data_IF_311034591938
#
_entry.id   IF_311034591938
#
_cell.length_a   1.000
_cell.length_b   1.000
_cell.length_c   1.000
_cell.angle_alpha   90.00
_cell.angle_beta   90.00
_cell.angle_gamma   90.00
#
_symmetry.space_group_name_H-M   'P 1'
#
loop_
_entity.id
_entity.type
_entity.pdbx_description
1 polymer ?
#
# COMPACT_ATOMS: atom_id res chain seq x y z
N UNK A 1 1.79 -18.23 -4.51
CA UNK A 1 0.61 -19.13 -3.62
C UNK A 1 0.20 -19.83 -4.47
N UNK A 2 0.01 -21.46 -4.87
CA UNK A 2 -0.44 -21.96 -5.57
C UNK A 2 -2.56 -21.87 -4.98
N UNK A 3 -2.71 -21.52 -4.19
CA UNK A 3 -4.20 -21.88 -3.82
C UNK A 3 -4.60 -20.30 -4.53
N UNK A 4 -4.18 -19.00 -4.78
CA UNK A 4 -4.50 -17.79 -4.43
C UNK A 4 -4.80 -18.04 -6.80
N UNK A 5 -3.35 -18.57 -6.94
CA UNK A 5 -3.39 -18.75 -8.44
C UNK A 5 -4.64 -19.64 -8.94
N UNK A 6 -4.83 -20.57 -7.98
CA UNK A 6 -6.08 -21.41 -8.67
C UNK A 6 -7.59 -20.44 -8.57
N UNK A 7 -7.61 -19.95 -7.33
CA UNK A 7 -8.73 -19.04 -7.23
C UNK A 7 -8.86 -18.09 -8.86
N UNK A 8 -7.63 -16.86 -8.50
CA UNK A 8 -7.46 -16.21 -9.92
C UNK A 8 -8.26 -16.90 -11.17
N UNK A 9 -7.17 -17.97 -11.87
CA UNK A 9 -7.97 -18.75 -12.67
C UNK A 9 -9.27 -18.83 -12.98
N UNK A 10 -10.00 -19.71 -11.94
CA UNK A 10 -11.41 -19.70 -11.70
C UNK A 10 -11.86 -18.07 -12.09
N UNK A 11 -11.32 -17.49 -11.58
CA UNK A 11 -12.20 -15.92 -12.12
C UNK A 11 -12.63 -15.41 -13.13
N UNK A 12 -11.04 -15.77 -13.97
CA UNK A 12 -11.09 -15.19 -15.13
C UNK A 12 -11.27 -15.89 -16.10
N UNK A 13 -11.59 -17.16 -16.41
CA UNK A 13 -12.14 -18.38 -16.91
C UNK A 13 -13.69 -18.20 -17.28
N UNK A 14 -14.35 -16.89 -16.09
CA UNK A 14 -15.92 -16.67 -16.16
C UNK A 14 -15.84 -15.43 -17.40
N UNK A 15 -14.79 -14.43 -16.99
CA UNK A 15 -14.62 -13.54 -18.25
C UNK A 15 -14.12 -13.65 -19.47
N UNK A 16 -13.73 -14.89 -19.88
CA UNK A 16 -12.63 -15.53 -20.86
C UNK A 16 -11.37 -14.76 -20.97
N UNK A 17 -10.66 -13.83 -20.07
CA UNK A 17 -9.55 -13.33 -19.92
C UNK A 17 -8.56 -14.31 -19.85
N UNK A 18 -8.15 -15.70 -19.32
CA UNK A 18 -7.57 -16.48 -18.65
C UNK A 18 -6.01 -16.31 -20.00
N UNK A 19 -6.55 -16.30 -21.40
CA UNK A 19 -5.33 -16.25 -22.31
C UNK A 19 -4.18 -15.37 -22.18
N UNK A 20 -4.39 -14.20 -21.77
CA UNK A 20 -3.85 -13.34 -22.01
C UNK A 20 -3.19 -12.74 -20.16
N UNK A 21 -3.24 -14.20 -19.36
CA UNK A 21 -2.59 -14.22 -18.46
C UNK A 21 -1.74 -15.22 -18.20
N UNK A 22 -0.32 -14.80 -17.38
CA UNK A 22 0.71 -15.48 -17.11
C UNK A 22 0.86 -15.07 -15.69
N UNK A 23 1.07 -16.28 -14.69
CA UNK A 23 1.39 -16.43 -13.50
C UNK A 23 3.22 -16.43 -13.40
N UNK A 24 4.02 -15.31 -12.66
CA UNK A 24 4.85 -15.70 -12.15
C UNK A 24 5.49 -15.36 -11.06
N UNK A 25 6.79 -16.11 -10.14
CA UNK A 25 6.92 -16.22 -8.70
C UNK A 25 8.13 -15.12 -8.66
N UNK A 26 8.03 -14.62 -9.69
CA UNK A 26 9.33 -13.13 -9.43
C UNK A 26 9.10 -12.14 -10.68
N UNK A 27 9.64 -11.13 -10.55
CA UNK A 27 9.54 -9.66 -10.99
C UNK A 27 9.59 -10.02 -12.72
N UNK A 28 9.04 -9.57 -13.49
CA UNK A 28 10.11 -9.38 -15.20
C UNK A 28 11.20 -8.98 -15.02
N UNK A 29 11.92 -8.85 -15.71
CA UNK A 29 13.45 -8.40 -16.01
C UNK A 29 13.19 -7.12 -16.36
N UNK A 30 12.06 -6.74 -17.35
CA UNK A 30 11.52 -5.96 -18.63
C UNK A 30 10.01 -5.99 -19.04
N UNK A 31 9.94 -4.45 -18.62
CA UNK A 31 8.49 -4.41 -18.32
C UNK A 31 8.28 -3.07 -19.23
N UNK A 32 7.44 -2.69 -20.06
CA UNK A 32 6.86 -1.76 -20.89
C UNK A 32 5.59 -1.77 -21.10
N UNK A 33 4.80 -1.05 -20.26
CA UNK A 33 3.91 -1.13 -19.38
C UNK A 33 2.97 -0.44 -18.32
N UNK A 34 2.25 -0.96 -17.71
CA UNK A 34 2.17 -0.84 -16.09
C UNK A 34 2.35 -1.86 -14.78
N UNK A 35 3.16 -1.43 -13.81
CA UNK A 35 3.33 -2.25 -12.74
C UNK A 35 2.09 -1.88 -11.69
N UNK A 36 0.84 -2.65 -11.38
CA UNK A 36 0.13 -1.84 -10.33
C UNK A 36 -0.16 -3.02 -9.09
N UNK A 37 0.26 -2.47 -7.83
CA UNK A 37 0.05 -2.74 -6.49
C UNK A 37 -0.96 -2.20 -5.73
N UNK A 38 -2.07 -3.16 -5.21
CA UNK A 38 -3.29 -2.79 -4.88
C UNK A 38 -3.53 -3.39 -3.34
N UNK A 39 -3.36 -2.93 -1.89
CA UNK A 39 -3.42 -3.28 -0.90
C UNK A 39 -2.36 -4.20 -0.72
N UNK A 40 -1.21 -4.44 -1.15
CA UNK A 40 0.35 -5.29 -1.15
C UNK A 40 0.97 -4.76 -0.39
N UNK A 41 1.63 -3.28 -0.11
CA UNK A 41 2.68 -3.34 0.58
C UNK A 41 2.06 -3.33 1.94
N UNK A 42 1.06 -2.34 2.19
CA UNK A 42 0.79 -2.60 3.83
C UNK A 42 0.47 -4.15 4.58
N UNK A 43 0.97 -5.05 4.07
CA UNK A 43 0.41 -6.63 4.05
C UNK A 43 2.49 -7.00 4.26
N UNK A 44 3.52 -6.07 3.84
CA UNK A 44 4.20 -6.85 3.84
C UNK A 44 5.03 -6.64 5.51
N UNK A 45 6.12 -7.49 5.68
CA UNK A 45 6.60 -7.74 7.19
C UNK A 45 7.45 -6.03 7.10
N UNK A 46 7.15 -5.68 8.71
CA UNK A 46 7.64 -4.04 9.27
C UNK A 46 8.35 -4.28 10.54
N UNK A 47 9.55 -3.24 10.00
CA UNK A 47 10.14 -3.50 11.93
C UNK A 47 9.11 -2.33 12.67
N UNK A 48 9.21 -2.57 14.07
CA UNK A 48 8.75 -1.62 14.98
C UNK A 48 9.60 -0.87 15.81
N UNK A 49 10.28 0.34 15.33
CA UNK A 49 10.81 1.48 16.38
C UNK A 49 9.99 1.68 17.70
N UNK A 50 10.64 2.22 18.67
CA UNK A 50 10.45 3.65 19.66
C UNK A 50 11.13 4.29 19.96
N UNK A 51 11.12 5.64 19.97
CA UNK A 51 11.71 7.30 20.13
C UNK A 51 11.34 6.92 21.66
N UNK A 52 12.57 6.88 22.58
CA UNK A 52 12.14 7.02 24.21
C UNK A 52 13.73 7.87 24.34
N UNK A 53 14.05 8.83 25.47
CA UNK A 53 14.61 10.02 25.72
C UNK A 53 15.32 10.58 24.07
N UNK A 54 14.66 10.41 23.21
CA UNK A 54 15.54 10.95 22.15
C UNK A 54 16.22 9.65 21.25
N UNK A 55 16.10 8.51 21.95
CA UNK A 55 16.99 7.68 21.03
C UNK A 55 15.77 6.53 20.41
N UNK A 56 16.56 5.89 19.89
CA UNK A 56 15.82 5.22 19.08
C UNK A 56 16.10 3.37 18.98
N UNK A 57 15.13 2.57 19.40
CA UNK A 57 15.54 1.41 19.95
C UNK A 57 13.99 0.40 19.23
N UNK A 58 14.57 -0.85 18.83
CA UNK A 58 13.73 -1.87 17.65
C UNK A 58 13.08 -2.49 18.81
N UNK A 59 11.60 -3.04 18.35
CA UNK A 59 10.64 -3.45 19.12
C UNK A 59 10.79 -4.91 18.89
N UNK A 60 11.63 -5.52 19.63
CA UNK A 60 11.80 -7.27 19.56
C UNK A 60 10.78 -8.32 20.23
N UNK A 61 10.45 -9.04 19.63
CA UNK A 61 9.17 -10.11 20.36
C UNK A 61 10.11 -11.33 20.77
N UNK A 62 10.10 -11.48 22.34
CA UNK A 62 10.39 -12.33 23.00
C UNK A 62 9.25 -14.00 23.12
N UNK A 63 9.61 -15.06 23.66
CA UNK A 63 8.53 -15.47 24.71
C UNK A 63 8.95 -16.17 25.87
N UNK A 64 7.91 -16.08 26.53
CA UNK A 64 8.61 -15.67 28.48
C UNK A 64 8.23 -17.29 28.97
N UNK A 65 7.80 -18.23 27.77
CA UNK A 65 7.37 -19.94 28.28
C UNK A 65 5.60 -19.88 28.04
N UNK A 66 4.91 -18.61 28.28
CA UNK A 66 3.67 -18.24 28.03
C UNK A 66 2.92 -17.71 27.41
N UNK A 67 3.33 -16.10 27.13
CA UNK A 67 2.89 -15.08 26.45
C UNK A 67 4.25 -14.71 25.38
N UNK A 68 3.62 -14.02 24.69
CA UNK A 68 4.60 -13.22 23.60
C UNK A 68 4.78 -12.09 24.28
N UNK A 69 5.90 -11.40 24.51
CA UNK A 69 5.92 -10.23 25.23
C UNK A 69 7.32 -9.46 23.91
N UNK A 70 7.59 -8.19 24.37
CA UNK A 70 7.87 -7.30 23.86
C UNK A 70 9.17 -6.54 24.57
N UNK A 71 10.38 -6.39 23.70
CA UNK A 71 11.55 -5.91 24.27
C UNK A 71 12.11 -4.92 23.50
N UNK A 72 12.79 -3.75 23.96
CA UNK A 72 13.49 -2.49 23.36
C UNK A 72 14.73 -3.41 23.01
N UNK A 73 15.26 -2.72 22.14
CA UNK A 73 16.84 -3.49 21.70
C UNK A 73 17.01 -2.15 20.73
N UNK A 74 18.78 -2.74 20.59
CA UNK A 74 19.49 -1.72 19.39
C UNK A 74 18.55 -2.47 18.33
N UNK A 75 18.69 -1.61 17.02
CA UNK A 75 17.95 -1.66 15.78
C UNK A 75 19.32 -2.83 15.55
N UNK A 76 18.45 -4.04 14.41
CA UNK A 76 18.79 -5.43 14.09
C UNK A 76 19.72 -4.66 13.19
N UNK A 77 19.25 -3.61 12.34
CA UNK A 77 20.27 -3.14 11.35
C UNK A 77 20.29 -1.54 10.78
N UNK A 78 21.32 -1.01 10.47
CA UNK A 78 21.64 0.82 10.03
C UNK A 78 20.52 1.34 8.96
N UNK A 79 19.76 0.37 8.21
CA UNK A 79 19.08 0.48 7.78
C UNK A 79 17.38 1.35 8.33
N UNK A 80 17.50 0.88 8.91
CA UNK A 80 15.82 1.60 9.99
C UNK A 80 16.47 3.27 10.22
N UNK A 81 17.73 3.19 10.90
CA UNK A 81 18.66 4.30 11.01
C UNK A 81 18.49 5.32 9.38
N UNK A 82 19.37 4.90 8.43
CA UNK A 82 19.00 5.63 7.14
C UNK A 82 17.88 6.30 6.13
N UNK A 83 16.40 4.95 7.02
CA UNK A 83 15.08 5.21 6.84
C UNK A 83 14.51 6.80 7.23
N UNK A 84 15.06 6.61 8.74
CA UNK A 84 14.89 8.05 9.01
C UNK A 84 15.80 9.31 8.76
N UNK A 85 17.15 9.05 8.19
CA UNK A 85 17.86 10.25 7.65
C UNK A 85 17.47 10.35 6.43
N UNK A 86 16.90 9.69 5.13
CA UNK A 86 16.66 10.06 4.21
C UNK A 86 15.56 11.04 4.18
N UNK A 87 14.26 10.63 5.00
CA UNK A 87 13.20 11.63 5.30
C UNK A 87 13.71 12.91 5.86
N UNK A 88 14.62 12.70 6.54
CA UNK A 88 14.91 13.89 7.81
C UNK A 88 13.84 14.43 9.05
N UNK A 89 13.52 13.21 8.94
CA UNK A 89 12.57 13.27 10.70
C UNK A 89 12.26 12.25 11.14
N UNK A 90 12.36 12.31 12.81
CA UNK A 90 12.35 11.26 13.56
C UNK A 90 10.49 10.80 14.06
N UNK A 91 10.49 9.85 14.22
CA UNK A 91 8.66 9.64 15.05
C UNK A 91 8.74 10.68 16.13
N UNK A 92 7.68 11.29 16.91
CA UNK A 92 7.42 11.84 17.60
C UNK A 92 8.27 11.18 19.46
N UNK A 93 8.36 11.53 20.52
CA UNK A 93 8.40 11.36 21.67
C UNK A 93 7.79 10.46 22.27
N UNK A 94 8.28 8.98 22.93
CA UNK A 94 7.37 8.08 23.21
C UNK A 94 6.39 7.77 22.37
N UNK A 95 6.31 7.62 20.64
CA UNK A 95 5.22 7.02 20.04
C UNK A 95 6.70 5.71 19.29
N UNK A 96 5.74 4.54 19.00
CA UNK A 96 6.26 3.56 18.34
C UNK A 96 5.92 3.55 17.08
N UNK A 97 6.15 3.36 16.00
CA UNK A 97 6.26 3.18 14.17
C UNK A 97 6.86 2.40 14.00
N UNK A 98 6.02 2.02 12.72
CA UNK A 98 6.41 1.41 11.43
C UNK A 98 7.56 1.38 10.67
N UNK A 99 8.36 0.61 10.06
CA UNK A 99 9.41 0.83 9.39
C UNK A 99 9.38 -0.29 8.22
N UNK A 100 9.07 0.23 7.11
CA UNK A 100 8.80 -0.77 6.07
C UNK A 100 10.17 -0.74 4.66
N UNK A 101 10.83 -1.40 5.11
CA UNK A 101 11.60 -1.61 4.32
C UNK A 101 11.62 -2.66 3.36
N UNK A 102 10.98 -3.46 2.94
CA UNK A 102 10.33 -4.21 2.62
C UNK A 102 9.59 -4.22 1.30
N UNK A 103 8.95 -2.86 1.07
CA UNK A 103 7.72 -1.93 0.39
C UNK A 103 9.06 -1.82 -0.31
N UNK A 104 10.24 -0.83 0.21
CA UNK A 104 11.16 -0.08 -0.42
C UNK A 104 11.92 -1.06 -1.46
N UNK A 105 12.46 -2.04 -1.15
CA UNK A 105 13.21 -3.30 -1.22
C UNK A 105 11.66 -3.10 -2.99
N UNK A 106 10.77 -2.99 -2.56
CA UNK A 106 9.78 -3.95 -3.35
C UNK A 106 9.78 -2.69 -4.64
N UNK A 107 9.44 -1.83 -4.17
CA UNK A 107 9.85 -0.58 -5.17
C UNK A 107 10.90 -0.09 -5.72
N UNK A 108 12.08 -0.79 -5.04
CA UNK A 108 13.05 -0.60 -6.06
C UNK A 108 13.42 -1.74 -7.03
N UNK A 109 12.61 -2.98 -7.26
CA UNK A 109 12.70 -3.50 -7.93
C UNK A 109 11.57 -3.66 -9.03
N UNK A 110 10.57 -3.21 -8.65
CA UNK A 110 9.73 -2.83 -10.03
C UNK A 110 10.07 -1.14 -10.32
N UNK A 111 10.87 -0.65 -9.73
CA UNK A 111 11.61 0.36 -10.48
C UNK A 111 12.50 -0.20 -11.96
N UNK A 112 13.23 -1.25 -11.16
CA UNK A 112 14.32 -2.02 -12.31
C UNK A 112 13.55 -2.40 -13.37
N UNK A 113 12.49 -3.50 -12.86
CA UNK A 113 11.77 -3.96 -14.01
C UNK A 113 11.35 -3.30 -15.14
N UNK A 114 10.73 -1.93 -14.45
CA UNK A 114 10.31 -0.86 -15.30
C UNK A 114 11.18 -0.50 -16.59
N UNK A 115 10.88 -0.67 -17.63
CA UNK A 115 11.98 0.05 -18.76
C UNK A 115 11.09 1.42 -19.46
N UNK A 116 9.70 1.28 -19.39
CA UNK A 116 8.56 3.03 -19.85
C UNK A 116 7.54 2.11 -19.83
N UNK A 117 6.67 3.21 -18.74
CA UNK A 117 5.16 3.47 -18.61
C UNK A 117 5.41 3.71 -16.72
N UNK A 118 4.75 2.99 -16.22
CA UNK A 118 3.91 3.28 -14.62
C UNK A 118 4.21 2.43 -14.02
N UNK A 119 4.57 2.71 -12.53
CA UNK A 119 4.08 2.00 -11.17
C UNK A 119 2.58 2.66 -10.73
N UNK A 120 1.67 2.17 -10.62
CA UNK A 120 0.40 2.30 -9.92
C UNK A 120 0.32 1.81 -8.48
N UNK A 121 0.58 2.43 -7.34
CA UNK A 121 0.25 1.94 -5.96
C UNK A 121 -0.91 2.75 -4.91
N UNK A 122 -1.80 1.86 -5.07
CA UNK A 122 -2.65 1.62 -4.21
C UNK A 122 -3.18 1.28 -2.90
N UNK A 123 -2.32 2.17 -1.96
CA UNK A 123 -2.30 1.36 -0.31
C UNK A 123 -2.92 2.56 0.52
N UNK A 124 -3.26 1.79 2.07
CA UNK A 124 -3.45 2.76 3.24
C UNK A 124 -1.79 3.38 3.16
N UNK A 125 -2.09 5.35 3.56
CA UNK A 125 -1.22 5.54 4.52
C UNK A 125 -1.49 6.73 4.39
N UNK A 126 0.27 7.34 4.47
CA UNK A 126 0.44 9.08 4.45
C UNK A 126 1.74 9.36 4.53
N UNK A 127 1.78 10.59 3.93
CA UNK A 127 3.67 11.70 4.00
C UNK A 127 3.70 11.43 5.54
N UNK A 128 5.05 10.85 5.19
CA UNK A 128 6.45 11.12 6.70
C UNK A 128 5.79 12.43 8.04
N UNK A 129 5.72 13.09 7.41
CA UNK A 129 5.26 14.37 8.77
C UNK A 129 3.61 13.71 9.08
N UNK A 130 2.84 13.30 8.69
CA UNK A 130 1.47 12.88 9.14
C UNK A 130 1.86 11.15 10.09
N UNK A 131 2.51 10.56 9.09
CA UNK A 131 2.29 9.02 9.54
C UNK A 131 3.38 9.28 10.91
N UNK A 132 4.95 9.68 10.57
CA UNK A 132 5.31 10.20 12.01
C UNK A 132 5.26 10.96 13.19
N UNK A 133 3.85 11.55 13.05
CA UNK A 133 3.55 12.58 13.72
C UNK A 133 3.71 12.69 15.26
N UNK A 134 3.75 13.30 16.18
CA UNK A 134 3.56 13.41 17.50
C UNK A 134 2.36 12.73 18.59
N UNK A 135 0.86 12.71 17.79
CA UNK A 135 -0.08 12.68 18.33
C UNK A 135 -0.67 10.70 17.45
N UNK A 136 0.44 9.96 17.18
CA UNK A 136 0.21 8.80 16.77
C UNK A 136 1.30 7.75 17.72
N UNK A 137 0.86 7.97 18.59
CA UNK A 137 1.98 7.32 19.79
C UNK A 137 1.92 5.91 19.37
N UNK A 138 1.16 5.05 19.06
CA UNK A 138 1.15 3.66 18.70
C UNK A 138 1.06 2.64 17.29
N UNK A 139 1.61 4.03 16.23
CA UNK A 139 1.93 3.83 15.14
C UNK A 139 1.08 3.26 14.13
N UNK A 140 0.46 2.35 12.96
CA UNK A 140 -0.62 2.36 12.80
C UNK A 140 -0.95 0.61 12.08
N UNK A 141 0.24 -0.30 13.29
CA UNK A 141 0.09 -1.56 12.90
C UNK A 141 -1.34 -2.06 13.55
N UNK A 142 -2.16 -2.38 12.96
CA UNK A 142 -3.27 -3.33 12.97
C UNK A 142 -3.70 -4.86 12.32
N UNK A 143 -4.34 -5.31 13.50
CA UNK A 143 -4.89 -6.82 12.80
C UNK A 143 -6.29 -6.99 12.62
N UNK A 144 -6.77 -7.80 11.71
CA UNK A 144 -7.82 -7.84 11.36
C UNK A 144 -8.29 -9.97 11.11
N UNK A 145 -9.44 -10.09 12.16
CA UNK A 145 -10.07 -11.19 12.19
C UNK A 145 -11.59 -11.32 12.09
N UNK A 146 -11.51 -12.26 10.93
CA UNK A 146 -13.22 -11.91 10.52
C UNK A 146 -14.21 -10.11 10.32
N UNK A 147 -13.74 -9.75 9.62
CA UNK A 147 -13.81 -8.11 10.07
C UNK A 147 -13.55 -7.47 11.14
N UNK A 148 -13.18 -8.12 12.26
CA UNK A 148 -13.01 -7.30 13.38
C UNK A 148 -11.67 -6.53 13.95
N UNK A 149 -11.45 -5.70 14.09
CA UNK A 149 -10.43 -4.90 13.94
C UNK A 149 -9.33 -5.52 15.66
N UNK A 150 -8.35 -5.25 15.56
CA UNK A 150 -7.41 -5.86 16.99
C UNK A 150 -6.67 -4.98 16.89
N UNK A 151 -5.45 -4.93 17.91
CA UNK A 151 -4.50 -4.05 18.14
C UNK A 151 -3.50 -4.97 19.01
N UNK A 152 -3.81 -6.29 18.88
CA UNK A 152 -2.78 -7.43 19.53
C UNK A 152 -2.02 -8.20 18.34
N UNK A 153 -0.90 -8.42 17.91
CA UNK A 153 -0.61 -9.07 16.77
C UNK A 153 -0.37 -10.22 17.88
N UNK A 154 -0.32 -10.74 18.57
CA UNK A 154 0.16 -12.19 19.57
C UNK A 154 -1.04 -12.74 19.34
N UNK A 155 -2.41 -12.30 19.39
CA UNK A 155 -3.77 -12.98 19.83
C UNK A 155 -3.85 -14.19 19.07
N UNK A 156 -3.64 -14.47 17.20
CA UNK A 156 -4.22 -15.54 16.58
C UNK A 156 -3.06 -15.29 15.24
N UNK A 157 -1.77 -15.94 15.93
CA UNK A 157 -0.92 -16.16 15.35
C UNK A 157 -0.93 -17.16 14.22
N UNK A 158 -0.94 -16.71 12.97
CA UNK A 158 -1.68 -17.57 11.76
C UNK A 158 -2.60 -17.31 11.31
N UNK A 159 -3.51 -16.65 11.92
CA UNK A 159 -5.26 -16.97 11.62
C UNK A 159 -5.74 -15.26 11.61
N UNK A 160 -5.29 -14.62 11.89
CA UNK A 160 -5.42 -12.58 11.67
C UNK A 160 -4.86 -12.53 10.91
N UNK A 161 -5.22 -11.42 9.97
CA UNK A 161 -3.96 -10.38 9.19
C UNK A 161 -3.37 -9.09 10.26
N UNK A 162 -2.16 -8.81 9.63
CA UNK A 162 -1.42 -8.12 9.91
C UNK A 162 -0.79 -6.84 8.90
N UNK A 163 -1.60 -5.65 9.10
CA UNK A 163 -1.13 -4.78 7.93
C UNK A 163 -0.42 -3.42 9.23
N UNK A 164 0.11 -2.66 8.11
CA UNK A 164 0.76 -1.22 8.69
C UNK A 164 0.46 -0.38 7.46
N UNK A 165 0.45 0.81 7.83
CA UNK A 165 0.15 1.77 6.82
C UNK A 165 1.48 2.43 6.20
N UNK A 166 1.56 2.87 5.19
CA UNK A 166 2.55 3.16 3.95
C UNK A 166 3.28 4.58 4.52
N UNK A 167 4.17 4.50 4.36
CA UNK A 167 5.27 5.72 4.30
C UNK A 167 5.66 6.30 3.00
N UNK A 168 4.49 6.95 2.42
CA UNK A 168 4.41 7.91 0.83
C UNK A 168 5.61 8.11 0.86
N UNK A 169 6.25 9.09 1.53
CA UNK A 169 7.25 9.61 1.35
C UNK A 169 8.77 9.12 1.13
N UNK A 170 8.63 8.12 2.01
CA UNK A 170 9.89 6.88 1.69
C UNK A 170 9.70 6.41 0.33
N UNK A 171 8.45 5.71 -0.14
CA UNK A 171 8.15 4.93 -1.36
C UNK A 171 8.28 5.78 -2.18
N UNK A 172 7.95 6.84 -2.36
CA UNK A 172 8.54 8.06 -3.03
C UNK A 172 9.74 7.92 -4.10
N UNK A 173 10.50 8.13 -2.18
CA UNK A 173 11.68 8.58 -2.25
C UNK A 173 12.75 7.18 -3.56
N UNK A 174 12.45 5.99 -2.91
CA UNK A 174 13.11 4.62 -3.51
C UNK A 174 12.51 4.77 -4.62
N UNK A 175 11.09 4.89 -5.24
CA UNK A 175 10.79 5.02 -6.44
C UNK A 175 12.12 5.94 -7.60
N UNK A 176 12.40 7.02 -6.46
CA UNK A 176 12.94 8.30 -7.72
C UNK A 176 14.24 8.12 -7.78
N UNK A 177 14.85 7.52 -6.80
CA UNK A 177 16.29 6.99 -6.56
C UNK A 177 16.74 6.04 -7.24
N UNK A 178 17.04 6.82 -8.89
CA UNK A 178 17.89 6.02 -9.69
C UNK A 178 16.12 5.66 -10.91
N UNK A 179 15.41 6.66 -10.88
CA UNK A 179 14.78 7.27 -12.44
C UNK A 179 13.13 6.94 -12.92
N UNK A 180 12.43 6.31 -11.48
CA UNK A 180 11.05 6.74 -11.85
C UNK A 180 11.34 8.49 -11.37
N UNK A 181 9.92 8.71 -11.95
CA UNK A 181 9.29 10.29 -11.68
C UNK A 181 8.38 10.66 -10.82
N UNK A 182 7.80 11.08 -9.50
CA UNK A 182 6.46 11.07 -8.98
C UNK A 182 5.51 11.86 -10.18
N UNK A 183 4.83 11.43 -10.23
CA UNK A 183 3.54 12.08 -11.27
C UNK A 183 2.65 12.56 -10.44
N UNK A 184 2.23 11.77 -9.17
CA UNK A 184 1.11 12.42 -8.45
C UNK A 184 0.85 11.61 -7.51
N UNK A 185 0.67 11.97 -6.22
CA UNK A 185 0.25 11.18 -5.11
C UNK A 185 -1.68 11.97 -4.48
N UNK A 186 -2.52 11.25 -4.54
CA UNK A 186 -4.04 11.53 -4.39
C UNK A 186 -4.99 10.48 -3.26
N UNK A 187 -5.84 11.19 -3.63
CA UNK A 187 -6.83 9.79 -2.74
C UNK A 187 -7.37 8.97 -3.72
N UNK A 188 -8.19 8.06 -3.78
CA UNK A 188 -8.72 6.94 -4.28
C UNK A 188 -10.31 7.46 -5.09
N UNK A 189 -10.86 8.02 -3.97
CA UNK A 189 -11.82 9.12 -4.51
C UNK A 189 -11.60 10.00 -4.89
N UNK A 190 -10.56 11.32 -5.22
CA UNK A 190 -10.43 11.77 -6.48
C UNK A 190 -9.83 11.27 -7.31
N UNK A 191 -9.03 10.13 -7.45
CA UNK A 191 -8.46 9.56 -8.50
C UNK A 191 -10.12 8.71 -9.46
N UNK A 192 -10.75 7.95 -8.96
CA UNK A 192 -11.75 7.55 -9.49
C UNK A 192 -12.62 8.57 -9.71
N UNK A 193 -13.07 9.56 -8.98
CA UNK A 193 -13.87 10.50 -9.43
C UNK A 193 -13.46 11.35 -9.90
N UNK A 194 -12.36 11.59 -10.49
CA UNK A 194 -11.44 12.08 -12.23
C UNK A 194 -11.39 11.56 -13.26
N UNK A 195 -11.74 9.69 -12.94
CA UNK A 195 -11.81 8.80 -13.84
C UNK A 195 -13.16 8.73 -14.32
N UNK A 196 -14.21 9.58 -14.00
CA UNK A 196 -15.29 9.59 -14.22
C UNK A 196 -16.20 8.27 -13.14
N UNK A 197 -15.76 7.44 -12.55
CA UNK A 197 -16.60 6.75 -11.92
C UNK A 197 -18.17 6.45 -11.61
N UNK A 198 -18.38 7.81 -11.20
CA UNK A 198 -20.01 7.96 -11.32
C UNK A 198 -20.61 7.91 -12.72
N UNK A 199 -19.83 8.40 -13.56
CA UNK A 199 -20.46 8.07 -14.87
C UNK A 199 -19.98 6.81 -15.78
N UNK A 200 -19.67 6.12 -15.22
CA UNK A 200 -19.32 4.57 -15.98
C UNK A 200 -20.70 3.30 -15.62
N UNK A 201 -21.30 3.88 -14.79
CA UNK A 201 -22.72 3.38 -14.23
C UNK A 201 -23.37 2.91 -15.23
N UNK A 202 -23.62 3.98 -16.50
CA UNK A 202 -24.59 3.98 -17.19
C UNK A 202 -24.40 2.91 -18.49
N UNK A 203 -23.32 2.62 -19.00
CA UNK A 203 -22.91 2.47 -20.45
C UNK A 203 -23.36 1.02 -20.53
N UNK A 204 -23.84 0.20 -19.48
CA UNK A 204 -24.30 -1.41 -19.97
C UNK A 204 -25.65 -1.56 -19.71
N UNK A 205 -26.09 -0.59 -18.72
CA UNK A 205 -27.54 -0.36 -18.53
C UNK A 205 -28.89 -1.01 -18.61
N UNK A 206 -28.66 -1.11 -20.01
CA UNK A 206 -30.26 -1.19 -20.34
C UNK A 206 -30.45 -3.15 -20.29
N UNK A 207 -29.54 -3.50 -19.71
CA UNK A 207 -29.39 -5.20 -19.38
C UNK A 207 -29.45 -5.52 -17.96
N UNK A 208 -29.43 -4.70 -17.05
CA UNK A 208 -29.32 -4.96 -15.50
C UNK A 208 -30.60 -4.76 -14.67
N UNK A 209 -30.86 -5.56 -14.19
CA UNK A 209 -31.75 -5.47 -13.05
C UNK A 209 -31.31 -4.30 -11.50
N UNK A 210 -32.85 -3.68 -11.60
CA UNK A 210 -32.83 -3.17 -10.33
C UNK A 210 -31.81 -3.36 -9.34
N UNK A 211 -31.72 -4.04 -8.95
CA UNK A 211 -30.94 -4.88 -7.68
C UNK A 211 -29.43 -4.68 -8.18
N UNK A 212 -29.23 -5.32 -9.03
CA UNK A 212 -27.44 -4.98 -9.80
C UNK A 212 -27.52 -3.19 -9.97
N UNK A 213 -28.32 -2.58 -10.21
CA UNK A 213 -28.16 -1.05 -10.40
C UNK A 213 -27.87 -0.87 -8.96
N UNK A 214 -28.65 -0.78 -7.82
CA UNK A 214 -28.53 -0.73 -6.53
C UNK A 214 -27.22 -0.87 -5.83
N UNK A 215 -26.70 -1.87 -6.40
CA UNK A 215 -25.35 -2.52 -5.58
C UNK A 215 -24.42 -1.88 -6.48
N UNK A 216 -24.43 -1.90 -7.99
CA UNK A 216 -23.20 -1.26 -8.20
C UNK A 216 -23.01 0.71 -7.89
N UNK A 217 -24.03 1.28 -7.66
CA UNK A 217 -24.26 2.57 -7.28
C UNK A 217 -23.52 2.41 -5.53
N UNK A 218 -23.96 1.50 -4.55
CA UNK A 218 -23.70 1.45 -3.61
C UNK A 218 -22.04 1.22 -3.33
N UNK A 219 -21.85 0.27 -4.17
CA UNK A 219 -19.97 -0.33 -4.52
C UNK A 219 -19.46 1.30 -4.84
N UNK A 220 -19.41 1.89 -5.50
CA UNK A 220 -19.20 3.45 -5.96
C UNK A 220 -19.40 4.21 -4.85
N UNK A 221 -20.32 4.07 -3.86
CA UNK A 221 -20.46 5.72 -3.03
C UNK A 221 -19.33 4.75 -2.10
N UNK A 222 -19.01 3.52 -1.89
CA UNK A 222 -17.83 2.88 -0.77
C UNK A 222 -16.68 2.93 -1.37
N UNK A 223 -16.56 3.23 -2.87
CA UNK A 223 -14.76 2.80 -2.75
C UNK A 223 -14.68 4.57 -2.80
N UNK A 224 -15.34 5.59 -3.10
CA UNK A 224 -15.12 7.06 -3.15
C UNK A 224 -15.59 7.55 -1.98
N UNK A 225 -15.93 6.74 -0.47
CA UNK A 225 -16.26 7.58 0.86
C UNK A 225 -15.06 7.81 1.44
N UNK A 226 -14.38 9.51 1.46
CA UNK A 226 -12.95 9.71 2.46
C UNK A 226 -13.24 9.44 3.80
N UNK A 227 -14.38 8.44 4.90
CA UNK A 227 -13.96 7.40 5.68
C UNK A 227 -13.63 6.30 5.67
N UNK A 228 -13.92 5.85 4.82
CA UNK A 228 -14.00 4.55 4.60
C UNK A 228 -12.35 4.18 2.95
N UNK A 229 -12.88 3.45 1.96
CA UNK A 229 -11.59 3.11 1.05
C UNK A 229 -11.16 4.66 0.25
N UNK A 230 -12.33 5.55 -0.09
CA UNK A 230 -11.66 6.40 -0.72
C UNK A 230 -10.67 7.25 -0.18
N UNK A 231 -10.15 7.09 1.60
CA UNK A 231 -9.44 7.54 1.66
C UNK A 231 -7.37 6.71 1.33
N UNK A 232 -7.92 5.21 0.49
CA UNK A 232 -6.40 4.49 0.05
C UNK A 232 -5.80 5.77 -1.08
N UNK A 233 -4.59 6.25 -0.60
CA UNK A 233 -4.11 6.91 -1.54
C UNK A 233 -2.66 6.10 -2.75
N UNK A 234 -3.43 6.83 -3.85
CA UNK A 234 -2.99 6.20 -5.43
C UNK A 234 -1.23 7.30 -5.78
N UNK A 235 -0.12 6.71 -5.49
CA UNK A 235 1.05 7.15 -6.03
C UNK A 235 1.22 6.60 -7.52
N UNK A 236 1.43 7.43 -8.19
CA UNK A 236 1.69 7.46 -9.37
C UNK A 236 3.05 7.82 -10.32
N UNK A 237 3.95 7.16 -10.48
CA UNK A 237 4.95 7.28 -10.74
C UNK A 237 5.03 6.65 -11.96
N UNK A 238 6.18 7.19 -12.94
CA UNK A 238 6.67 6.82 -14.56
C UNK A 238 8.07 6.79 -14.76
N UNK A 239 8.40 6.59 -15.82
CA UNK A 239 9.52 5.97 -16.41
C UNK A 239 10.01 5.57 -18.18
N UNK A 240 10.94 6.52 -18.57
CA UNK A 240 11.02 6.82 -19.93
C UNK A 240 10.09 6.95 -20.96
N UNK A 241 8.75 7.75 -20.32
CA UNK A 241 7.57 8.42 -21.24
C UNK A 241 7.80 9.55 -20.91
N UNK A 242 7.08 10.53 -21.65
CA UNK A 242 6.77 12.01 -21.62
C UNK A 242 4.85 11.71 -20.98
N UNK A 243 4.91 12.52 -19.74
CA UNK A 243 3.25 12.98 -19.29
C UNK A 243 2.97 14.15 -19.56
N UNK A 244 2.29 14.20 -19.97
CA UNK A 244 1.46 15.73 -20.31
C UNK A 244 -0.29 15.16 -19.79
N UNK A 245 -0.90 14.59 -19.87
CA UNK A 245 -2.17 14.39 -19.05
C UNK A 245 -2.40 13.31 -18.80
N UNK A 246 -2.50 12.76 -17.28
CA UNK A 246 -3.17 11.66 -16.42
C UNK A 246 -4.84 12.28 -16.07
N UNK A 247 -5.79 11.72 -16.55
CA UNK A 247 -7.24 11.93 -16.20
C UNK A 247 -7.12 11.70 -14.91
N UNK A 248 -6.84 10.57 -14.47
CA UNK A 248 -6.89 10.33 -12.82
C UNK A 248 -5.99 10.95 -11.86
N UNK A 249 -5.25 12.04 -12.39
CA UNK A 249 -4.98 12.94 -11.00
C UNK A 249 -5.37 14.23 -11.34
N UNK A 250 -5.87 14.25 -12.39
CA UNK A 250 -6.72 15.75 -12.47
C UNK A 250 -6.04 17.10 -12.94
N UNK A 251 -4.75 16.55 -13.23
CA UNK A 251 -4.00 17.97 -13.81
C UNK A 251 -3.77 17.30 -15.16
N UNK A 252 -4.60 18.85 -16.46
CA UNK A 252 -4.03 19.11 -17.39
C UNK A 252 -2.37 20.48 -17.51
N UNK A 253 -1.86 20.17 -18.62
CA UNK A 253 -0.82 21.35 -18.67
C UNK A 253 -1.73 22.85 -18.84
#
# INVERSE_FOLDING_TARGET
MPSLQARQRGLLEADALESNVRWSNEMPDAVEGCIVSNELLDSMPVHRVRIDDGEMREVFVDWDGKQFREELQESSTAEIGRYFERIGLLPGEVCTSEVNLAALDWMARARQALRSGFVLTFDYGYEAPELYAPWRKEGTLLCFYKHNPSNDPYARIGRQDMTSHIDFTSLKQAGEAAGLKTVGLVSQSDFLTNLGIGEALPARSDELSMEERVARRRAVTELIDPAGLGRIKVLVQAKGIHVSHLSGLGVSD
#
